data_IF_583923972263
#
_entry.id   IF_583923972263
#
_cell.length_a   1.000
_cell.length_b   1.000
_cell.length_c   1.000
_cell.angle_alpha   90.00
_cell.angle_beta   90.00
_cell.angle_gamma   90.00
#
_symmetry.space_group_name_H-M   'P 1'
#
loop_
_entity.id
_entity.type
_entity.pdbx_description
1 polymer ?
#
# COMPACT_ATOMS: atom_id res chain seq x y z
N UNK A 1 -65.78 13.04 -2.16
CA UNK A 1 -64.79 12.19 -3.11
C UNK A 1 -63.46 12.52 -3.10
N UNK A 2 -62.65 12.46 -2.24
CA UNK A 2 -60.95 12.30 -2.66
C UNK A 2 -60.39 11.83 -3.81
N UNK A 3 -59.74 12.13 -4.81
CA UNK A 3 -59.30 11.84 -5.94
C UNK A 3 -58.13 10.99 -5.03
N UNK A 4 -57.34 10.52 -5.52
CA UNK A 4 -56.31 9.39 -5.36
C UNK A 4 -55.95 9.86 -6.93
N UNK A 5 -54.57 10.35 -6.43
CA UNK A 5 -53.71 10.87 -7.34
C UNK A 5 -52.02 10.37 -7.40
N UNK A 6 -51.90 9.37 -7.85
CA UNK A 6 -51.30 8.09 -7.62
C UNK A 6 -49.88 8.80 -8.16
N UNK A 7 -49.16 9.48 -8.87
CA UNK A 7 -48.49 10.75 -9.58
C UNK A 7 -47.94 11.41 -8.44
N UNK A 8 -48.99 11.75 -7.12
CA UNK A 8 -48.37 12.41 -6.06
C UNK A 8 -47.78 11.46 -5.25
N UNK A 9 -48.23 10.41 -4.65
CA UNK A 9 -47.88 9.25 -3.85
C UNK A 9 -46.81 8.34 -4.73
N UNK A 10 -46.60 8.59 -6.23
CA UNK A 10 -45.38 8.04 -6.27
C UNK A 10 -43.73 9.14 -6.01
N UNK A 11 -44.49 10.15 -5.59
CA UNK A 11 -43.40 11.44 -5.96
C UNK A 11 -42.67 11.37 -4.63
N UNK A 12 -43.81 11.53 -3.43
CA UNK A 12 -43.82 11.05 -2.10
C UNK A 12 -42.82 9.56 -1.94
N UNK A 13 -43.14 9.00 -2.49
CA UNK A 13 -42.25 7.39 -2.09
C UNK A 13 -40.61 7.85 -2.86
N UNK A 14 -41.18 7.98 -3.86
CA UNK A 14 -39.05 8.74 -4.40
C UNK A 14 -38.68 9.21 -3.55
N UNK A 15 -39.08 10.49 -3.13
CA UNK A 15 -38.50 11.25 -2.55
C UNK A 15 -37.77 11.10 -0.75
N UNK A 16 -38.85 9.83 -0.27
CA UNK A 16 -38.26 9.10 0.26
C UNK A 16 -37.40 7.86 0.53
N UNK A 17 -37.36 7.07 -0.26
CA UNK A 17 -35.82 6.39 -1.17
C UNK A 17 -34.75 6.77 -1.33
N UNK A 18 -35.30 8.12 -1.80
CA UNK A 18 -33.23 8.89 -1.89
C UNK A 18 -33.11 9.53 -0.41
N UNK A 19 -33.87 9.66 0.50
CA UNK A 19 -33.39 10.32 1.95
C UNK A 19 -32.98 8.87 1.99
N UNK A 20 -33.77 7.47 2.39
CA UNK A 20 -32.66 6.83 3.02
C UNK A 20 -31.50 6.55 2.32
N UNK A 21 -31.70 6.48 1.10
CA UNK A 21 -30.32 6.04 0.45
C UNK A 21 -29.37 6.60 1.32
N UNK A 22 -29.26 8.30 0.79
CA UNK A 22 -28.32 8.97 1.47
C UNK A 22 -27.87 8.70 3.00
N UNK A 23 -28.80 8.72 3.51
CA UNK A 23 -28.88 8.16 5.16
C UNK A 23 -27.83 7.11 5.02
N UNK A 24 -28.37 5.77 4.46
CA UNK A 24 -27.47 4.66 4.68
C UNK A 24 -26.19 4.45 3.99
N UNK A 25 -25.70 5.78 3.12
CA UNK A 25 -24.35 5.65 2.66
C UNK A 25 -23.96 6.36 3.74
N UNK A 26 -24.30 7.57 4.18
CA UNK A 26 -23.61 8.17 5.17
C UNK A 26 -23.01 7.68 6.25
N UNK A 27 -24.38 6.40 6.88
CA UNK A 27 -23.56 6.01 7.61
C UNK A 27 -22.64 4.85 7.62
N UNK A 28 -23.06 3.88 6.19
CA UNK A 28 -21.73 2.91 6.06
C UNK A 28 -20.46 3.69 6.02
N UNK A 29 -20.40 4.69 5.30
CA UNK A 29 -18.69 5.14 5.43
C UNK A 29 -18.41 6.04 6.63
N UNK A 30 -19.22 6.14 7.87
CA UNK A 30 -18.96 5.80 9.12
C UNK A 30 -18.37 5.16 9.50
N UNK A 31 -19.09 4.09 9.71
CA UNK A 31 -19.30 2.77 9.82
C UNK A 31 -17.47 2.05 9.29
N UNK A 32 -17.55 2.34 8.05
CA UNK A 32 -15.78 1.95 7.46
C UNK A 32 -14.55 2.74 8.31
N UNK A 33 -14.78 4.47 8.28
CA UNK A 33 -13.94 4.90 8.36
C UNK A 33 -13.29 4.65 10.40
N UNK A 34 -14.51 3.88 11.00
CA UNK A 34 -14.43 3.32 12.27
C UNK A 34 -13.60 2.05 12.52
N UNK A 35 -14.02 1.54 11.65
CA UNK A 35 -13.64 -0.32 11.25
C UNK A 35 -12.07 0.22 11.09
N UNK A 36 -11.46 0.94 9.75
CA UNK A 36 -10.67 1.41 9.47
C UNK A 36 -9.66 1.86 10.97
N UNK A 37 -9.89 2.91 11.68
CA UNK A 37 -9.20 3.33 12.96
C UNK A 37 -8.95 1.94 13.79
N UNK A 38 -10.24 1.26 13.87
CA UNK A 38 -9.61 0.23 15.15
C UNK A 38 -8.61 -1.10 14.47
N UNK A 39 -8.52 -1.04 13.26
CA UNK A 39 -7.55 -1.71 12.54
C UNK A 39 -6.46 -1.50 12.74
N UNK A 40 -6.06 -0.11 12.48
CA UNK A 40 -4.78 0.57 12.77
C UNK A 40 -4.36 0.40 14.08
N UNK A 41 -5.26 0.60 15.16
CA UNK A 41 -5.04 0.71 16.79
C UNK A 41 -4.72 -1.08 16.76
N UNK A 42 -5.43 -2.07 16.33
CA UNK A 42 -5.05 -3.52 16.62
C UNK A 42 -3.62 -3.62 15.83
N UNK A 43 -3.36 -3.42 15.09
CA UNK A 43 -2.02 -3.60 14.30
C UNK A 43 -0.95 -2.92 15.02
N UNK A 44 -0.79 -1.85 15.42
CA UNK A 44 -0.14 -0.63 16.33
C UNK A 44 -0.16 -1.98 17.68
N UNK A 45 -0.98 -2.45 18.38
CA UNK A 45 -0.70 -2.92 19.68
C UNK A 45 -0.36 -4.35 19.16
N UNK A 46 -0.72 -5.08 18.15
CA UNK A 46 0.29 -6.32 17.97
C UNK A 46 1.85 -5.93 17.52
N UNK A 47 1.88 -4.96 17.07
CA UNK A 47 3.54 -5.03 16.51
C UNK A 47 4.60 -4.36 17.76
N UNK A 48 3.64 -4.25 18.66
CA UNK A 48 4.36 -3.41 20.30
C UNK A 48 4.84 -4.83 20.84
N UNK A 49 4.30 -5.94 20.39
CA UNK A 49 3.92 -6.81 21.60
C UNK A 49 4.88 -7.88 20.74
N UNK A 50 5.45 -7.99 19.26
CA UNK A 50 5.93 -8.94 18.50
C UNK A 50 7.46 -8.86 18.13
N UNK A 51 8.04 -7.42 18.29
CA UNK A 51 8.91 -7.15 17.62
C UNK A 51 10.21 -6.72 18.54
N UNK A 52 9.88 -6.50 20.41
CA UNK A 52 10.99 -6.32 20.94
C UNK A 52 11.48 -5.23 20.95
N UNK A 53 11.71 -4.97 19.84
CA UNK A 53 12.78 -3.37 19.51
C UNK A 53 11.34 -2.39 19.29
N UNK A 54 11.75 -1.14 20.32
CA UNK A 54 11.10 -0.08 20.71
C UNK A 54 10.54 0.33 19.13
N UNK A 55 9.15 0.30 18.81
CA UNK A 55 8.87 1.33 17.88
C UNK A 55 9.46 2.76 17.55
N UNK A 56 10.40 3.33 18.57
CA UNK A 56 10.55 4.38 18.11
C UNK A 56 11.47 4.80 17.25
N UNK A 57 12.73 3.73 17.08
CA UNK A 57 13.33 3.68 15.63
C UNK A 57 12.82 3.64 14.42
N UNK A 58 11.65 3.00 14.32
CA UNK A 58 10.83 2.94 13.18
C UNK A 58 9.74 4.22 12.35
N UNK A 59 10.67 5.30 13.20
CA UNK A 59 9.63 6.58 12.59
C UNK A 59 10.74 7.52 12.07
N UNK A 60 11.88 7.32 12.34
CA UNK A 60 13.20 8.26 11.75
C UNK A 60 12.91 8.85 9.96
N UNK A 61 12.46 7.36 9.38
CA UNK A 61 12.20 7.19 8.10
C UNK A 61 10.72 7.32 7.46
N UNK A 62 10.05 7.41 6.56
CA UNK A 62 8.93 7.17 5.44
C UNK A 62 9.54 5.29 5.31
N UNK A 63 8.69 4.39 5.33
CA UNK A 63 9.34 2.93 4.77
C UNK A 63 9.51 2.73 3.45
N UNK A 64 9.06 3.97 2.29
CA UNK A 64 9.77 4.05 1.29
C UNK A 64 11.42 3.73 1.09
N UNK A 65 11.61 4.92 1.90
CA UNK A 65 13.31 5.46 1.93
C UNK A 65 14.26 3.82 3.21
N UNK A 66 13.22 3.49 4.07
CA UNK A 66 13.79 2.34 4.42
C UNK A 66 14.15 1.15 3.46
N UNK A 67 12.97 0.95 2.28
CA UNK A 67 13.36 -0.06 2.02
C UNK A 67 14.90 0.17 0.62
N UNK A 68 14.72 1.56 0.16
CA UNK A 68 15.85 2.07 -0.43
C UNK A 68 17.03 1.72 0.35
N UNK A 69 17.15 2.43 1.62
CA UNK A 69 18.26 2.17 2.88
C UNK A 69 18.56 0.61 2.54
N UNK A 70 17.24 -0.51 2.74
CA UNK A 70 17.78 -1.82 2.66
C UNK A 70 18.32 -2.78 1.52
N UNK A 71 17.98 -1.90 0.23
CA UNK A 71 19.00 -2.85 -0.81
C UNK A 71 20.23 -2.53 -1.28
N UNK A 72 20.62 -3.85 -1.49
CA UNK A 72 22.12 -3.63 -1.88
C UNK A 72 22.30 -2.96 -3.30
N UNK A 73 23.59 -2.34 -3.23
CA UNK A 73 23.98 -1.65 -4.62
C UNK A 73 24.17 -2.91 -5.96
N UNK A 74 23.83 -2.64 -7.12
CA UNK A 74 24.07 -3.83 -8.05
C UNK A 74 23.50 -4.79 -7.93
N UNK A 75 22.12 -5.33 -7.14
CA UNK A 75 21.42 -6.27 -7.10
C UNK A 75 20.48 -5.94 -7.79
N UNK A 76 19.78 -7.17 -8.43
CA UNK A 76 18.08 -7.12 -8.98
C UNK A 76 17.47 -7.83 -8.27
N UNK A 77 15.92 -7.35 -7.82
CA UNK A 77 15.06 -7.43 -6.94
C UNK A 77 13.88 -7.68 -7.52
N UNK A 78 13.16 -8.54 -7.61
CA UNK A 78 11.51 -8.96 -7.89
C UNK A 78 10.98 -8.09 -7.15
N UNK A 79 9.54 -8.03 -6.92
CA UNK A 79 8.87 -7.61 -6.47
C UNK A 79 8.40 -8.14 -5.27
N UNK A 80 8.29 -9.62 -5.07
CA UNK A 80 8.41 -10.61 -3.77
C UNK A 80 9.86 -10.36 -2.85
N UNK A 81 11.06 -10.18 -3.74
CA UNK A 81 12.19 -9.87 -2.92
C UNK A 81 12.47 -8.54 -2.10
N UNK A 82 11.83 -7.48 -2.97
CA UNK A 82 11.84 -6.39 -2.33
C UNK A 82 10.58 -6.31 -1.16
N UNK A 83 9.57 -7.21 -1.30
CA UNK A 83 8.69 -7.33 0.09
C UNK A 83 9.36 -8.48 1.29
N UNK A 84 10.56 -8.95 1.00
CA UNK A 84 11.19 -10.06 2.13
C UNK A 84 12.37 -8.87 2.82
N UNK A 85 12.88 -7.90 2.27
CA UNK A 85 13.55 -6.83 2.81
C UNK A 85 12.56 -5.84 3.86
N UNK A 86 11.25 -5.51 3.39
CA UNK A 86 10.48 -4.67 4.34
C UNK A 86 9.34 -5.77 5.15
N UNK A 87 9.67 -6.78 6.08
CA UNK A 87 8.30 -7.82 6.40
C UNK A 87 7.23 -6.96 7.22
N UNK A 88 7.75 -6.14 8.31
CA UNK A 88 6.85 -4.98 8.58
C UNK A 88 5.64 -4.24 7.45
N UNK A 89 5.76 -3.92 6.55
CA UNK A 89 5.00 -3.49 5.83
C UNK A 89 3.67 -4.30 4.57
N UNK A 90 2.95 -3.98 3.83
CA UNK A 90 2.18 -4.37 3.43
C UNK A 90 2.40 -4.51 1.36
N UNK A 91 2.24 -5.59 0.96
CA UNK A 91 2.90 -5.84 -0.43
C UNK A 91 1.98 -4.32 -1.06
N UNK A 92 0.72 -4.44 -0.89
CA UNK A 92 0.15 -3.11 -1.38
C UNK A 92 0.81 -1.90 -1.07
N UNK A 93 1.90 -1.81 -0.06
CA UNK A 93 2.12 -0.68 0.05
C UNK A 93 3.98 -1.08 -0.59
N UNK A 94 4.18 -1.78 -0.78
CA UNK A 94 5.59 -1.76 -1.95
C UNK A 94 5.55 -1.63 -3.38
N UNK A 95 4.35 -1.96 -3.79
CA UNK A 95 4.38 -1.61 -4.86
C UNK A 95 3.47 -0.36 -4.75
N UNK A 96 2.57 0.11 -4.12
CA UNK A 96 3.00 1.20 -4.31
C UNK A 96 4.27 2.53 -4.00
N UNK A 97 4.85 2.48 -3.44
CA UNK A 97 5.90 3.28 -3.47
C UNK A 97 6.67 3.32 -4.61
N UNK A 98 7.04 1.88 -4.89
CA UNK A 98 7.84 1.15 -6.32
C UNK A 98 7.14 2.48 -7.47
N UNK A 99 6.10 2.42 -7.31
CA UNK A 99 5.46 3.30 -8.54
C UNK A 99 5.39 4.59 -8.24
N UNK A 100 5.00 5.28 -6.96
CA UNK A 100 4.60 6.72 -6.57
C UNK A 100 6.00 7.37 -6.26
N UNK A 101 6.85 6.79 -5.66
CA UNK A 101 7.89 7.42 -5.03
C UNK A 101 9.51 6.82 -6.03
N UNK A 102 9.52 5.53 -5.73
CA UNK A 102 10.69 5.29 -6.28
C UNK A 102 11.49 5.35 -7.78
N UNK A 103 10.35 4.86 -8.84
CA UNK A 103 10.56 5.53 -10.00
C UNK A 103 10.40 6.37 -10.62
N UNK A 104 9.53 7.25 -9.96
CA UNK A 104 8.90 8.44 -10.69
C UNK A 104 10.40 9.40 -10.22
N UNK A 105 11.05 9.26 -8.80
CA UNK A 105 12.27 10.13 -8.44
C UNK A 105 13.47 9.63 -8.76
N UNK A 106 13.76 8.69 -10.04
CA UNK A 106 14.60 8.01 -10.67
C UNK A 106 15.68 6.98 -9.26
N UNK A 107 15.45 6.49 -8.05
CA UNK A 107 15.94 6.33 -7.04
C UNK A 107 16.18 4.54 -7.31
N UNK A 108 15.17 3.74 -8.23
CA UNK A 108 15.43 2.56 -8.82
C UNK A 108 15.42 2.81 -10.46
N UNK A 109 16.08 1.82 -11.33
CA UNK A 109 15.53 1.08 -12.63
C UNK A 109 14.98 -0.22 -12.67
N UNK A 110 14.18 -0.38 -13.78
CA UNK A 110 13.55 -1.29 -14.15
C UNK A 110 13.97 -2.29 -15.28
N UNK A 111 13.98 -3.65 -15.07
CA UNK A 111 14.10 -4.32 -16.36
C UNK A 111 13.05 -4.98 -16.47
N UNK A 112 13.20 -5.99 -17.73
CA UNK A 112 12.09 -7.11 -17.69
C UNK A 112 13.01 -8.24 -17.50
N UNK A 113 12.20 -9.17 -16.47
CA UNK A 113 12.91 -10.38 -16.22
C UNK A 113 12.88 -11.23 -17.59
N UNK A 114 14.28 -11.61 -18.29
CA UNK A 114 13.92 -12.36 -19.44
C UNK A 114 13.46 -14.12 -19.02
N UNK A 115 13.61 -14.53 -17.46
CA UNK A 115 13.01 -15.57 -17.17
C UNK A 115 11.07 -15.39 -17.17
N UNK A 116 10.88 -14.49 -17.37
CA UNK A 116 9.51 -14.44 -17.63
C UNK A 116 8.76 -14.41 -18.91
N UNK A 117 8.04 -15.32 -18.93
CA UNK A 117 7.54 -15.83 -20.49
C UNK A 117 5.96 -15.13 -20.16
N UNK A 118 5.91 -14.32 -21.81
CA UNK A 118 4.73 -13.62 -21.92
C UNK A 118 3.71 -14.27 -22.26
N UNK A 119 3.88 -15.74 -23.00
CA UNK A 119 2.97 -16.67 -23.32
C UNK A 119 2.24 -17.83 -22.60
N UNK A 120 2.73 -17.90 -21.44
CA UNK A 120 2.44 -18.28 -20.10
C UNK A 120 0.62 -17.87 -19.81
N UNK A 121 0.08 -19.19 -19.66
CA UNK A 121 -1.30 -18.63 -18.68
C UNK A 121 -1.17 -17.88 -17.61
N UNK A 122 -1.73 -17.06 -17.08
CA UNK A 122 -1.86 -15.89 -15.74
C UNK A 122 -2.20 -17.30 -14.66
N UNK A 123 -1.33 -17.18 -13.67
CA UNK A 123 -1.51 -17.78 -12.95
C UNK A 123 -0.53 -19.36 -12.75
N UNK A 124 0.33 -19.57 -13.93
CA UNK A 124 0.88 -20.78 -13.79
C UNK A 124 2.30 -20.21 -13.70
N UNK A 125 3.08 -18.86 -14.03
CA UNK A 125 3.89 -18.27 -13.57
C UNK A 125 4.13 -17.69 -12.36
N UNK A 126 5.83 -18.36 -11.96
CA UNK A 126 6.16 -18.15 -10.06
C UNK A 126 7.25 -16.61 -10.56
N UNK A 127 7.68 -16.52 -11.76
CA UNK A 127 8.46 -15.38 -12.05
C UNK A 127 8.00 -14.05 -11.94
N UNK A 128 8.57 -13.07 -11.47
CA UNK A 128 7.97 -11.76 -11.65
C UNK A 128 8.19 -10.93 -13.23
N UNK A 129 7.48 -10.53 -13.58
CA UNK A 129 7.69 -9.87 -15.10
C UNK A 129 8.78 -8.97 -15.02
N UNK A 130 8.77 -8.06 -14.09
CA UNK A 130 9.90 -7.16 -13.84
C UNK A 130 10.63 -7.10 -13.02
N UNK A 131 11.85 -6.59 -12.95
CA UNK A 131 13.18 -6.81 -12.01
C UNK A 131 13.49 -5.35 -11.55
N UNK A 132 14.00 -5.28 -10.54
CA UNK A 132 14.41 -3.60 -9.74
C UNK A 132 15.57 -3.50 -9.44
N UNK A 133 16.20 -2.51 -9.73
CA UNK A 133 18.03 -2.06 -8.69
C UNK A 133 17.75 -0.89 -8.57
N UNK A 134 18.83 -0.60 -7.84
CA UNK A 134 18.82 0.92 -7.21
C UNK A 134 19.32 1.59 -8.71
N UNK A 135 19.33 2.17 -9.06
CA UNK A 135 19.95 3.87 -9.76
C UNK A 135 21.00 3.91 -9.06
N UNK A 136 21.74 4.84 -9.96
CA UNK A 136 23.41 5.53 -8.85
C UNK A 136 22.62 6.22 -8.19
N UNK A 137 21.56 7.17 -8.43
CA UNK A 137 20.99 7.89 -7.36
C UNK A 137 20.59 7.47 -6.30
N UNK A 138 19.74 6.41 -6.44
CA UNK A 138 19.10 5.74 -5.54
C UNK A 138 20.36 4.80 -4.61
N UNK A 139 21.41 4.77 -4.80
CA UNK A 139 22.69 3.97 -4.16
C UNK A 139 23.35 5.37 -3.12
N UNK A 140 23.43 6.23 -3.90
CA UNK A 140 23.73 7.32 -2.87
C UNK A 140 22.87 7.75 -1.50
N UNK A 141 21.59 8.03 -2.32
CA UNK A 141 20.68 8.13 -0.76
C UNK A 141 20.41 7.16 -0.57
N UNK A 142 20.33 5.91 -0.56
CA UNK A 142 20.40 4.63 0.30
C UNK A 142 21.65 4.54 1.20
N UNK A 143 22.59 4.86 1.14
CA UNK A 143 24.04 5.13 2.12
C UNK A 143 23.82 6.35 2.85
N UNK A 144 23.09 7.19 2.43
CA UNK A 144 22.53 8.32 3.08
C UNK A 144 21.43 8.33 4.54
N UNK A 145 20.42 7.48 4.01
CA UNK A 145 19.51 7.11 5.02
C UNK A 145 20.33 5.60 5.74
N UNK A 146 20.97 4.68 5.51
CA UNK A 146 21.36 3.74 6.02
C UNK A 146 22.35 4.59 7.37
N UNK A 147 23.02 5.38 7.51
CA UNK A 147 23.83 6.19 8.06
C UNK A 147 22.76 6.82 9.25
N UNK A 148 21.50 7.17 8.35
CA UNK A 148 20.65 7.64 9.41
C UNK A 148 19.56 6.82 10.29
N UNK A 149 19.48 5.43 9.75
CA UNK A 149 18.66 4.64 10.19
C UNK A 149 19.47 4.18 11.73
N UNK A 150 20.99 4.08 11.59
CA UNK A 150 22.00 3.95 13.19
C UNK A 150 21.82 2.12 12.46
N UNK A 151 23.31 1.20 13.71
CA UNK A 151 23.29 0.24 13.29
C UNK A 151 22.36 -0.37 13.38
N UNK A 152 21.92 -1.81 12.97
CA UNK A 152 20.56 -2.34 13.00
C UNK A 152 21.10 -3.09 14.34
N UNK A 153 19.69 -3.33 14.73
CA UNK A 153 19.51 -4.04 15.71
C UNK A 153 19.37 -5.68 15.84
#
# INVERSE_FOLDING_TARGET
MLRYDPDRIAAILAGEAERLHHVLTVAAHKGAAAAKAKRKARQRAFWKRKTGCRTGRLMALPGWQVLVARMEAGRWYSRPDLRQLIPEFADGSVRAWVHQYLWPMGLIERAENAAFDRTRAPGRQSESQWLYRLAPEGEAQAKAWREALGPEC
#
